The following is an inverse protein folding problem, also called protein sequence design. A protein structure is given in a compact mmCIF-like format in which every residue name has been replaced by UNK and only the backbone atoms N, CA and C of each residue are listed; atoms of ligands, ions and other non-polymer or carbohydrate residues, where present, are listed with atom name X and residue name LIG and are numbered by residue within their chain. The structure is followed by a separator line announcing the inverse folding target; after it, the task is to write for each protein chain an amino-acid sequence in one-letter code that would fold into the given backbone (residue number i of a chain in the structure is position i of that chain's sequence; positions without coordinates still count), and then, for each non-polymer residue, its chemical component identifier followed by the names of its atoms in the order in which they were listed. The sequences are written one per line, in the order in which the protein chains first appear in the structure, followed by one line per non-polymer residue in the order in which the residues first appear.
data_IF_461818871399
#
_entry.id   IF_461818871399
#
_cell.length_a   1.000
_cell.length_b   1.000
_cell.length_c   1.000
_cell.angle_alpha   90.00
_cell.angle_beta   90.00
_cell.angle_gamma   90.00
#
_symmetry.space_group_name_H-M   'P 1'
#
loop_
_entity.id
_entity.type
_entity.pdbx_description
1 polymer ?
#
# COMPACT_ATOMS: atom_id res chain seq x y z
N UNK A 1 -16.90 19.53 12.04
CA UNK A 1 -17.08 18.61 11.26
C UNK A 1 -16.20 17.53 11.57
N UNK A 2 -16.50 16.82 12.21
CA UNK A 2 -15.53 15.56 12.77
C UNK A 2 -14.56 14.88 11.77
N UNK A 3 -13.70 14.73 11.91
CA UNK A 3 -12.41 14.26 11.25
C UNK A 3 -12.62 12.85 11.04
N UNK A 4 -13.43 12.45 9.59
CA UNK A 4 -13.65 11.32 9.50
C UNK A 4 -12.04 10.21 9.56
N UNK A 5 -11.64 9.53 10.52
CA UNK A 5 -10.69 8.89 10.24
C UNK A 5 -10.48 8.37 9.04
N UNK A 6 -9.26 8.44 8.08
CA UNK A 6 -8.58 8.03 7.35
C UNK A 6 -8.74 6.80 7.38
N UNK A 7 -8.44 5.58 8.40
CA UNK A 7 -8.19 4.88 8.93
C UNK A 7 -9.19 3.47 7.94
N UNK A 8 -10.46 3.59 7.55
CA UNK A 8 -11.70 3.11 7.28
C UNK A 8 -11.47 2.96 5.40
N UNK A 9 -10.68 4.03 4.92
CA UNK A 9 -11.24 4.40 3.23
C UNK A 9 -10.62 2.85 2.17
N UNK A 10 -10.09 1.73 2.73
CA UNK A 10 -10.07 0.88 1.83
C UNK A 10 -10.03 -0.36 2.97
N UNK A 11 -10.27 -1.59 3.32
CA UNK A 11 -10.00 -3.08 3.59
C UNK A 11 -8.21 -3.30 3.69
N UNK A 12 -8.10 -4.15 4.17
CA UNK A 12 -6.57 -4.43 4.25
C UNK A 12 -6.49 -4.94 3.51
N UNK A 13 -5.29 -5.16 1.92
CA UNK A 13 -5.46 -5.72 0.68
C UNK A 13 -3.84 -6.01 0.72
N UNK A 14 -3.54 -7.40 0.68
CA UNK A 14 -2.36 -7.88 -0.02
C UNK A 14 -1.89 -7.38 -1.38
N UNK A 15 -0.93 -6.93 -1.75
CA UNK A 15 -0.03 -5.93 -2.74
C UNK A 15 0.94 -7.45 -3.71
N UNK A 16 0.67 -7.74 -5.07
CA UNK A 16 1.79 -8.90 -5.20
C UNK A 16 3.12 -8.16 -5.37
N UNK A 17 4.29 -7.51 -5.14
CA UNK A 17 4.99 -6.73 -4.71
C UNK A 17 6.35 -7.71 -5.65
N UNK A 18 6.24 -9.37 -5.04
CA UNK A 18 7.34 -10.23 -5.18
C UNK A 18 7.53 -10.33 -6.78
N UNK A 19 6.83 -10.04 -7.90
CA UNK A 19 6.74 -10.86 -9.01
C UNK A 19 7.83 -9.09 -9.80
N UNK A 20 7.34 -8.11 -9.16
CA UNK A 20 7.79 -6.72 -9.70
C UNK A 20 8.59 -5.73 -9.26
N UNK A 21 8.94 -6.35 -7.92
CA UNK A 21 9.86 -5.22 -7.05
C UNK A 21 8.84 -3.97 -6.42
N UNK A 22 7.86 -3.85 -7.35
CA UNK A 22 7.11 -2.83 -6.93
C UNK A 22 5.23 -2.78 -7.85
N UNK A 23 4.62 -2.18 -6.20
CA UNK A 23 3.23 -2.60 -6.88
C UNK A 23 2.12 -1.31 -6.09
N UNK A 24 1.20 -0.77 -7.18
CA UNK A 24 0.45 0.27 -6.45
C UNK A 24 -1.17 0.24 -5.91
N UNK A 25 -1.26 0.06 -5.07
CA UNK A 25 -2.90 0.17 -4.17
C UNK A 25 -3.76 0.59 -5.24
N UNK A 26 -4.57 -0.37 -5.90
CA UNK A 26 -5.69 0.49 -6.50
C UNK A 26 -6.69 1.13 -5.87
N UNK A 27 -6.71 1.10 -4.16
CA UNK A 27 -7.66 2.00 -3.69
C UNK A 27 -7.04 3.37 -3.48
N UNK A 28 -6.13 3.86 -2.94
CA UNK A 28 -5.02 4.53 -2.22
C UNK A 28 -4.62 5.27 -3.00
N UNK A 29 -4.08 4.46 -4.40
CA UNK A 29 -3.13 5.19 -4.68
C UNK A 29 -1.07 4.84 -4.97
N UNK A 30 -1.26 4.55 -3.53
CA UNK A 30 0.02 4.50 -2.98
C UNK A 30 1.08 3.65 -3.42
N UNK A 31 2.33 4.22 -3.56
CA UNK A 31 3.18 3.34 -4.60
C UNK A 31 4.19 2.54 -3.58
N UNK A 32 3.97 0.79 -3.85
CA UNK A 32 5.18 0.12 -2.65
C UNK A 32 6.36 0.07 -3.42
N UNK A 33 7.53 -0.35 -3.10
CA UNK A 33 8.98 -0.60 -3.60
C UNK A 33 9.26 -1.74 -2.21
N UNK A 34 9.75 -2.51 -3.02
CA UNK A 34 10.71 -3.44 -1.77
C UNK A 34 12.07 -3.57 -1.81
N UNK A 35 12.20 -2.90 -0.93
CA UNK A 35 14.08 -2.59 -0.81
C UNK A 35 14.67 -3.80 -0.56
N UNK A 36 15.41 -3.61 -1.11
CA UNK A 36 16.83 -4.83 -1.02
C UNK A 36 17.52 -4.65 0.32
N UNK A 37 17.24 -6.30 1.40
CA UNK A 37 17.66 -6.13 2.36
C UNK A 37 18.77 -5.87 2.21
N UNK A 38 18.98 -4.46 2.61
CA UNK A 38 20.98 -4.25 3.24
C UNK A 38 20.61 -4.56 4.75
N UNK A 39 21.22 -5.87 5.13
CA UNK A 39 21.31 -6.12 6.46
C UNK A 39 22.48 -5.71 6.85
#
# INVERSE_FOLDING_TARGET
MPSMYLWNSHPRVFLPIEATGEATCHYCGALYKLLPDTK
#
